data_IF_276641196509
#
_entry.id   IF_276641196509
#
_cell.length_a   1.000
_cell.length_b   1.000
_cell.length_c   1.000
_cell.angle_alpha   90.00
_cell.angle_beta   90.00
_cell.angle_gamma   90.00
#
_symmetry.space_group_name_H-M   'P 1'
#
loop_
_entity.id
_entity.type
_entity.pdbx_description
1 polymer ?
#
# COMPACT_ATOMS: atom_id res chain seq x y z
N UNK A 1 22.45 27.43 -20.40
CA UNK A 1 21.16 26.73 -19.46
C UNK A 1 21.52 25.49 -18.73
N UNK A 2 20.80 25.45 -17.46
CA UNK A 2 21.46 24.34 -16.85
C UNK A 2 20.94 22.87 -17.92
N UNK A 3 21.77 21.68 -18.13
CA UNK A 3 22.02 20.43 -17.95
C UNK A 3 21.74 19.59 -17.15
N UNK A 4 20.47 19.00 -17.30
CA UNK A 4 20.34 17.80 -15.85
C UNK A 4 20.64 16.61 -16.87
N UNK A 5 21.15 15.78 -15.96
CA UNK A 5 21.17 14.27 -16.05
C UNK A 5 19.96 13.62 -16.14
N UNK A 6 19.75 12.63 -17.63
CA UNK A 6 18.56 11.62 -17.47
C UNK A 6 18.94 10.92 -16.16
N UNK A 7 17.45 11.13 -15.45
CA UNK A 7 17.77 10.13 -14.31
C UNK A 7 16.83 8.64 -14.55
N UNK A 8 16.14 8.39 -15.66
CA UNK A 8 15.88 7.34 -16.02
C UNK A 8 15.75 6.93 -17.72
N UNK A 9 15.63 5.49 -17.87
CA UNK A 9 15.24 4.99 -19.45
C UNK A 9 13.98 5.58 -19.89
N UNK A 10 13.69 5.99 -21.01
CA UNK A 10 12.62 5.65 -21.97
C UNK A 10 11.80 4.84 -21.74
N UNK A 11 12.53 3.86 -21.49
CA UNK A 11 11.73 2.46 -21.17
C UNK A 11 11.14 2.64 -19.54
N UNK A 12 11.76 2.70 -18.61
CA UNK A 12 11.47 3.00 -17.36
C UNK A 12 10.33 4.38 -17.41
N UNK A 13 10.42 5.44 -18.12
CA UNK A 13 9.37 6.81 -17.87
C UNK A 13 8.41 6.27 -18.10
N UNK A 14 8.35 5.26 -19.28
CA UNK A 14 6.74 4.44 -19.59
C UNK A 14 6.15 3.74 -19.01
N UNK A 15 7.12 2.79 -18.47
CA UNK A 15 6.57 1.84 -17.17
C UNK A 15 6.08 2.80 -16.12
N UNK A 16 6.58 3.62 -15.45
CA UNK A 16 6.25 4.95 -14.61
C UNK A 16 4.62 5.15 -14.68
N UNK A 17 4.86 5.80 -16.17
CA UNK A 17 3.48 6.72 -16.66
C UNK A 17 2.15 5.27 -17.10
N UNK A 18 2.39 4.03 -17.58
CA UNK A 18 1.45 3.71 -17.79
C UNK A 18 0.79 2.86 -16.48
N UNK A 19 1.67 2.42 -15.43
CA UNK A 19 1.34 2.39 -14.10
C UNK A 19 0.14 2.93 -13.59
N UNK A 20 1.19 4.12 -13.71
CA UNK A 20 0.14 5.24 -12.94
C UNK A 20 -1.31 5.95 -13.68
N UNK A 21 -1.39 5.99 -14.92
CA UNK A 21 -2.72 5.95 -15.91
C UNK A 21 -3.40 4.57 -15.46
N UNK A 22 -2.62 3.44 -15.23
CA UNK A 22 -3.74 2.12 -14.99
C UNK A 22 -4.44 2.21 -13.85
N UNK A 23 -3.70 3.09 -12.36
CA UNK A 23 -4.10 3.59 -11.16
C UNK A 23 -5.00 4.39 -11.21
N UNK A 24 -5.08 5.04 -12.12
CA UNK A 24 -5.91 6.57 -11.97
C UNK A 24 -7.27 6.32 -13.90
N UNK A 25 -7.34 5.04 -13.39
CA UNK A 25 -8.35 4.54 -14.52
C UNK A 25 -9.66 5.55 -14.58
N UNK A 26 -10.59 5.94 -15.67
CA UNK A 26 -11.86 6.50 -15.08
C UNK A 26 -12.73 5.60 -14.23
N UNK A 27 -13.42 5.97 -13.54
CA UNK A 27 -14.54 5.54 -12.00
C UNK A 27 -13.30 4.40 -11.50
N UNK A 28 -12.58 4.43 -11.90
CA UNK A 28 -12.04 3.44 -10.26
C UNK A 28 -11.15 4.68 -9.39
N UNK A 29 -10.68 3.88 -8.22
CA UNK A 29 -10.27 5.07 -6.98
C UNK A 29 -8.80 3.70 -6.41
N UNK A 30 -8.60 4.12 -5.40
CA UNK A 30 -7.40 3.18 -4.48
C UNK A 30 -7.74 3.39 -3.31
N UNK A 31 -7.46 1.75 -2.77
CA UNK A 31 -7.95 1.18 -1.35
C UNK A 31 -7.03 1.28 -0.51
N UNK A 32 -6.69 2.34 0.59
CA UNK A 32 -5.70 2.50 1.55
C UNK A 32 -5.78 1.62 2.46
N UNK A 33 -5.26 0.20 2.58
CA UNK A 33 -5.05 -0.85 3.35
C UNK A 33 -3.70 -0.93 3.97
N UNK A 34 -3.02 -0.05 4.24
CA UNK A 34 -1.61 0.34 4.35
C UNK A 34 -1.13 0.68 5.87
N UNK A 35 -2.61 -0.03 6.89
CA UNK A 35 -2.40 0.82 8.24
C UNK A 35 -2.02 -0.06 9.19
N UNK A 36 -0.05 0.41 9.34
CA UNK A 36 0.74 -0.15 10.66
C UNK A 36 -0.26 -1.36 11.78
N UNK A 37 0.27 -1.66 12.11
CA UNK A 37 0.12 -3.05 13.15
C UNK A 37 -0.65 -2.35 14.30
N UNK A 38 0.02 -0.75 14.71
CA UNK A 38 -0.34 0.15 15.72
C UNK A 38 -1.52 0.99 15.31
N UNK A 39 -1.78 1.20 13.81
CA UNK A 39 -3.34 2.06 13.35
C UNK A 39 -3.99 0.84 13.66
N UNK A 40 -3.87 -0.15 12.97
CA UNK A 40 -5.06 -1.03 12.75
C UNK A 40 -5.36 -1.90 13.86
N UNK A 41 -4.50 -1.80 14.73
CA UNK A 41 -4.93 -1.95 16.60
C UNK A 41 -5.90 -1.31 17.24
N UNK A 42 -5.81 -0.08 16.82
CA UNK A 42 -6.85 1.09 17.17
C UNK A 42 -7.91 0.82 16.39
N UNK A 43 -8.23 0.21 15.25
CA UNK A 43 -9.55 -0.14 14.26
C UNK A 43 -10.12 -0.83 14.83
N UNK A 44 -9.45 -2.39 15.15
CA UNK A 44 -10.01 -3.67 15.62
C UNK A 44 -10.12 -3.12 16.94
N UNK A 45 -9.23 -2.38 18.35
CA UNK A 45 -10.10 -2.57 19.37
C UNK A 45 -11.13 -1.73 19.58
N UNK A 46 -11.79 -0.99 18.32
CA UNK A 46 -13.09 0.27 18.34
C UNK A 46 -14.13 -1.01 17.85
N UNK A 47 -14.13 -1.88 17.67
CA UNK A 47 -14.87 -2.88 17.28
C UNK A 47 -14.87 -4.26 18.36
N UNK A 48 -13.78 -4.12 19.08
CA UNK A 48 -13.89 -4.88 20.69
C UNK A 48 -13.01 -6.02 20.03
N UNK A 49 -12.56 -6.08 18.90
CA UNK A 49 -11.46 -6.83 18.69
C UNK A 49 -9.70 -7.04 18.76
N UNK A 50 -9.45 -8.16 19.13
CA UNK A 50 -7.91 -7.75 19.76
C UNK A 50 -7.10 -7.80 18.19
N UNK A 51 -5.78 -7.05 18.73
CA UNK A 51 -5.18 -6.70 17.77
C UNK A 51 -3.87 -8.01 17.64
N UNK A 52 -4.29 -8.92 17.14
CA UNK A 52 -3.41 -10.26 16.87
C UNK A 52 -3.02 -10.15 15.59
N UNK A 53 -2.02 -10.65 14.93
CA UNK A 53 -1.70 -11.01 13.45
C UNK A 53 -2.60 -11.51 12.51
N UNK A 54 -3.76 -12.83 12.84
CA UNK A 54 -4.50 -13.15 11.95
C UNK A 54 -5.72 -12.53 12.53
N UNK A 55 -6.29 -11.68 13.27
CA UNK A 55 -7.23 -10.56 12.85
C UNK A 55 -7.05 -9.82 12.16
N UNK A 56 -5.53 -9.32 12.50
CA UNK A 56 -5.18 -8.41 11.28
C UNK A 56 -5.34 -9.09 9.64
N UNK A 57 -5.18 -10.15 9.34
CA UNK A 57 -5.06 -11.10 8.09
C UNK A 57 -6.61 -11.38 7.97
N UNK A 58 -7.48 -11.65 8.52
CA UNK A 58 -8.76 -11.82 8.42
C UNK A 58 -9.49 -10.71 8.21
N UNK A 59 -9.34 -9.46 8.61
CA UNK A 59 -9.88 -8.06 8.19
C UNK A 59 -9.19 -7.65 6.82
N UNK A 60 -7.92 -8.04 6.33
CA UNK A 60 -7.70 -7.77 4.78
C UNK A 60 -8.55 -8.89 4.00
N UNK A 61 -8.12 -10.03 4.00
CA UNK A 61 -8.96 -11.12 3.80
C UNK A 61 -10.42 -10.69 3.00
N UNK A 62 -11.06 -10.13 4.19
CA UNK A 62 -12.36 -9.52 4.05
C UNK A 62 -12.72 -8.76 3.02
N UNK A 63 -11.38 -7.51 3.14
CA UNK A 63 -11.61 -6.16 1.82
C UNK A 63 -10.97 -6.92 0.52
N UNK A 64 -9.72 -8.01 0.14
CA UNK A 64 -9.24 -8.54 -0.86
C UNK A 64 -10.17 -9.39 -1.30
N UNK A 65 -10.91 -10.54 -0.83
CA UNK A 65 -11.81 -11.82 -1.12
C UNK A 65 -13.38 -10.74 -1.67
N UNK A 66 -13.99 -9.46 -1.64
CA UNK A 66 -14.77 -8.92 -2.27
C UNK A 66 -15.52 -9.29 -3.19
N UNK A 67 -16.43 -9.43 -4.04
CA UNK A 67 -16.34 -9.84 -5.41
C UNK A 67 -16.21 -8.73 -6.48
N UNK A 68 -16.64 -9.08 -7.25
CA UNK A 68 -16.45 -7.87 -8.52
C UNK A 68 -16.59 -6.66 -8.46
N UNK A 69 -17.57 -6.49 -7.55
CA UNK A 69 -17.43 -4.55 -7.35
C UNK A 69 -16.38 -3.70 -6.62
N UNK A 70 -15.38 -4.96 -6.16
CA UNK A 70 -13.98 -4.67 -5.62
C UNK A 70 -13.13 -4.07 -6.98
N UNK A 71 -13.20 -5.17 -8.00
CA UNK A 71 -12.00 -4.75 -9.24
C UNK A 71 -12.76 -3.89 -9.81
N UNK A 72 -14.08 -3.55 -9.85
CA UNK A 72 -14.93 -2.70 -11.18
C UNK A 72 -14.61 -1.10 -10.59
N UNK A 73 -14.77 -1.01 -9.06
CA UNK A 73 -14.40 0.38 -8.75
C UNK A 73 -12.90 1.00 -8.11
N UNK A 74 -12.30 -0.55 -7.94
CA UNK A 74 -10.73 -0.12 -7.06
C UNK A 74 -9.37 -0.88 -8.39
N UNK A 75 -8.59 0.03 -8.57
CA UNK A 75 -7.62 -0.26 -9.68
C UNK A 75 -6.61 -0.06 -8.78
N UNK A 76 -6.46 -0.17 -7.72
CA UNK A 76 -4.69 0.30 -6.57
C UNK A 76 -5.29 -0.39 -5.76
N UNK A 77 -4.34 -1.16 -4.89
CA UNK A 77 -4.44 -1.03 -3.09
C UNK A 77 -2.85 -0.79 -2.49
N UNK A 78 -2.82 -0.07 -1.42
CA UNK A 78 -1.23 0.40 -0.89
C UNK A 78 -1.94 -1.20 0.19
N UNK A 79 -0.25 -1.82 0.64
CA UNK A 79 -0.52 -2.74 1.36
C UNK A 79 0.62 -2.31 2.63
N UNK A 80 0.26 -2.85 3.88
CA UNK A 80 1.68 -2.22 5.03
C UNK A 80 2.45 -3.92 4.63
N UNK A 81 4.01 -4.01 5.07
CA UNK A 81 4.66 -4.99 4.85
C UNK A 81 4.26 -6.23 5.34
N UNK A 82 3.38 -6.05 6.70
CA UNK A 82 3.27 -7.58 7.06
C UNK A 82 1.55 -8.19 6.00
N UNK A 83 1.11 -7.72 5.63
CA UNK A 83 0.32 -8.04 4.27
C UNK A 83 0.92 -8.13 3.27
N UNK A 84 2.09 -7.77 2.43
CA UNK A 84 2.13 -7.93 1.40
C UNK A 84 2.91 -9.69 0.83
N UNK A 85 3.40 -9.84 2.61
CA UNK A 85 3.52 -11.61 2.22
C UNK A 85 2.46 -12.29 3.25
N UNK A 86 1.25 -11.74 3.46
CA UNK A 86 0.30 -12.60 3.93
C UNK A 86 -0.25 -13.26 3.21
N UNK A 87 -1.20 -14.56 3.50
CA UNK A 87 -2.41 -15.21 2.87
C UNK A 87 -3.25 -15.32 3.08
N UNK A 88 -4.25 -15.71 2.23
CA UNK A 88 -5.86 -16.03 2.33
C UNK A 88 -6.13 -17.31 3.21
N UNK A 89 -7.03 -17.35 3.45
CA UNK A 89 -7.39 -18.68 4.39
C UNK A 89 -7.43 -20.15 3.36
N UNK A 90 -7.01 -19.99 2.07
CA UNK A 90 -6.66 -20.96 1.36
C UNK A 90 -5.23 -21.09 0.46
N UNK A 91 -4.39 -19.92 1.53
CA UNK A 91 -2.97 -20.36 1.66
C UNK A 91 -2.59 -19.76 -0.05
N UNK A 92 -3.43 -18.70 -0.71
CA UNK A 92 -2.79 -17.44 -2.10
C UNK A 92 -2.62 -16.12 -1.41
N UNK A 93 -1.00 -15.53 -1.54
CA UNK A 93 -0.89 -14.39 -1.05
C UNK A 93 -2.31 -13.85 -1.63
N UNK A 94 -2.03 -12.38 -1.06
CA UNK A 94 -2.61 -11.15 -1.17
C UNK A 94 -2.45 -10.50 -2.35
N UNK A 95 -1.39 -10.71 -3.00
CA UNK A 95 -0.94 -10.04 -4.29
C UNK A 95 -1.38 -10.67 -5.46
N UNK A 96 -1.41 -11.31 -5.03
CA UNK A 96 -1.79 -12.69 -6.17
C UNK A 96 -3.28 -12.59 -5.99
N UNK A 97 -4.22 -12.32 -5.37
CA UNK A 97 -5.80 -12.20 -5.63
C UNK A 97 -5.84 -11.01 -5.90
N UNK A 98 -4.99 -9.98 -5.35
CA UNK A 98 -5.14 -8.40 -6.06
C UNK A 98 -4.97 -8.26 -8.01
N UNK A 99 -3.78 -9.12 -8.21
CA UNK A 99 -3.24 -9.27 -9.44
C UNK A 99 -3.86 -9.66 -10.49
N UNK A 100 -4.88 -10.74 -10.08
CA UNK A 100 -6.32 -11.84 -10.31
C UNK A 100 -7.18 -10.98 -11.08
N UNK A 101 -7.60 -10.14 -9.87
CA UNK A 101 -8.32 -9.20 -10.07
C UNK A 101 -8.19 -7.44 -11.35
N UNK A 102 -7.07 -8.01 -11.85
CA UNK A 102 -6.69 -6.69 -12.18
C UNK A 102 -6.10 -5.35 -11.45
N UNK A 103 -6.11 -5.58 -10.21
CA UNK A 103 -5.69 -4.16 -9.00
C UNK A 103 -4.24 -4.56 -8.79
N UNK A 104 -3.81 -3.25 -8.85
CA UNK A 104 -2.35 -3.43 -8.89
C UNK A 104 -1.81 -3.02 -7.38
N UNK A 105 -1.12 -4.21 -7.00
CA UNK A 105 -0.70 -3.73 -5.32
C UNK A 105 0.58 -2.74 -5.05
N UNK A 106 0.18 -2.15 -4.55
CA UNK A 106 1.36 -0.95 -3.73
C UNK A 106 1.84 -0.92 -2.59
N UNK A 107 2.76 -0.34 -2.25
CA UNK A 107 3.33 -1.12 -0.74
C UNK A 107 3.58 0.24 -0.12
N UNK A 108 3.16 0.21 1.01
CA UNK A 108 3.72 1.78 2.04
C UNK A 108 5.27 1.39 2.74
N UNK A 109 6.16 2.31 2.11
CA UNK A 109 7.61 2.40 2.27
C UNK A 109 8.12 3.31 3.77
N UNK A 110 7.06 4.21 4.03
CA UNK A 110 7.82 5.01 4.97
C UNK A 110 7.99 4.38 6.32
N UNK A 111 9.00 4.81 6.97
CA UNK A 111 9.08 4.21 8.07
C UNK A 111 8.03 5.30 9.50
N UNK A 112 7.38 5.55 9.32
CA UNK A 112 6.50 7.03 10.14
C UNK A 112 7.34 8.42 10.39
N UNK A 113 6.79 9.30 10.91
CA UNK A 113 7.09 10.66 11.01
C UNK A 113 8.10 10.78 12.62
N UNK A 114 9.22 11.63 12.35
CA UNK A 114 9.87 12.09 13.54
C UNK A 114 9.52 13.34 13.72
N UNK A 115 10.16 14.03 15.01
CA UNK A 115 9.67 15.38 15.32
C UNK A 115 10.83 16.16 14.52
N UNK A 116 10.80 17.02 13.95
CA UNK A 116 11.52 18.52 13.27
C UNK A 116 12.32 19.04 14.48
N UNK A 117 13.25 19.27 15.03
CA UNK A 117 14.14 20.01 15.83
C UNK A 117 13.98 21.41 15.61
N UNK A 118 13.56 22.32 16.74
CA UNK A 118 13.31 23.89 16.30
C UNK A 118 12.12 24.32 15.47
N UNK A 119 11.31 23.44 15.82
CA UNK A 119 9.22 24.29 15.45
C UNK A 119 8.68 23.51 16.21
N UNK A 120 7.24 23.58 16.58
CA UNK A 120 6.44 23.82 17.14
C UNK A 120 5.33 22.29 16.90
N UNK A 121 6.04 21.20 17.54
CA UNK A 121 5.56 20.61 17.23
C UNK A 121 5.34 19.67 15.49
N UNK A 122 6.01 20.13 14.56
CA UNK A 122 6.52 19.86 13.39
C UNK A 122 6.66 18.16 13.04
N UNK A 123 6.93 17.72 12.29
CA UNK A 123 7.63 16.43 11.75
C UNK A 123 7.86 16.37 10.66
N UNK A 124 9.24 15.78 10.26
CA UNK A 124 9.16 15.49 9.18
C UNK A 124 8.84 13.46 9.24
N UNK A 125 9.25 12.71 7.83
CA UNK A 125 8.89 11.61 7.89
C UNK A 125 10.40 10.59 7.06
N UNK A 126 10.79 9.33 7.83
CA UNK A 126 11.26 8.97 7.95
C UNK A 126 11.26 7.64 7.00
N UNK A 127 12.55 6.86 6.11
CA UNK A 127 12.64 5.90 5.24
C UNK A 127 13.51 5.44 4.33
N UNK A 128 14.52 6.60 4.05
CA UNK A 128 15.17 6.12 2.56
C UNK A 128 16.53 5.61 2.97
N UNK A 129 16.39 5.78 4.20
CA UNK A 129 17.99 4.55 4.70
C UNK A 129 17.49 3.56 4.20
N UNK A 130 17.49 2.76 2.31
CA UNK A 130 18.09 1.58 2.25
C UNK A 130 16.17 1.33 1.50
N UNK A 131 15.65 2.54 0.89
CA UNK A 131 14.55 2.04 -0.02
C UNK A 131 14.66 1.77 -1.08
N UNK A 132 15.97 1.97 -1.95
CA UNK A 132 16.66 1.26 -3.08
C UNK A 132 16.25 -0.28 -2.73
N UNK A 133 16.84 -0.84 -1.52
CA UNK A 133 16.93 -2.32 -1.47
C UNK A 133 15.61 -2.88 -0.96
N UNK A 134 14.48 -2.26 -0.70
CA UNK A 134 13.38 -3.28 0.49
C UNK A 134 12.52 -3.71 -1.23
#
# INVERSE_FOLDING_TARGET
MPEFAPYLTKEQEKELIDIARAIVAPGKGILAADESVGSMGKRLQGIGVENTEENRRQYREVLFTTDKSLADNISGVILFHETLYQKDSNGKLFVDILKEKNIIPGIKVDKGVVPLAGTNNECTTQGEARAAAT
#
